data_IF_982069941354
#
_entry.id   IF_982069941354
#
_cell.length_a   1.000
_cell.length_b   1.000
_cell.length_c   1.000
_cell.angle_alpha   90.00
_cell.angle_beta   90.00
_cell.angle_gamma   90.00
#
_symmetry.space_group_name_H-M   'P 1'
#
loop_
_entity.id
_entity.type
_entity.pdbx_description
1 polymer ?
#
# COMPACT_ATOMS: atom_id res chain seq x y z
N UNK A 1 55.62 9.17 -16.67
CA UNK A 1 54.43 8.63 -16.24
C UNK A 1 54.14 9.31 -15.18
N UNK A 2 52.82 9.79 -15.90
CA UNK A 2 51.40 10.62 -15.32
C UNK A 2 51.61 10.20 -13.77
N UNK A 3 52.17 10.77 -12.89
CA UNK A 3 51.45 10.24 -11.39
C UNK A 3 50.03 10.34 -11.17
N UNK A 4 49.42 9.47 -10.66
CA UNK A 4 48.30 9.26 -10.96
C UNK A 4 47.52 10.59 -9.75
N UNK A 5 46.39 11.50 -9.76
CA UNK A 5 45.79 12.18 -9.16
C UNK A 5 45.90 11.52 -7.54
N UNK A 6 46.12 12.17 -6.44
CA UNK A 6 46.22 12.16 -5.21
C UNK A 6 44.59 11.65 -4.71
N UNK A 7 43.68 12.33 -5.60
CA UNK A 7 41.86 11.60 -5.22
C UNK A 7 41.65 10.50 -5.32
N UNK A 8 42.45 10.53 -6.75
CA UNK A 8 42.50 8.81 -6.97
C UNK A 8 43.24 7.61 -6.18
N UNK A 9 44.13 8.11 -5.62
CA UNK A 9 44.86 7.09 -4.83
C UNK A 9 43.80 7.04 -3.61
N UNK A 10 43.54 8.05 -3.07
CA UNK A 10 42.70 8.04 -1.67
C UNK A 10 41.61 7.21 -1.75
N UNK A 11 40.98 7.50 -3.20
CA UNK A 11 39.44 6.68 -3.38
C UNK A 11 39.88 5.21 -3.71
N UNK A 12 41.09 4.68 -4.51
CA UNK A 12 41.21 3.49 -4.37
C UNK A 12 41.68 2.90 -3.11
N UNK A 13 42.20 3.81 -2.30
CA UNK A 13 42.73 3.02 -1.13
C UNK A 13 41.31 2.97 -0.23
N UNK A 14 39.98 3.54 -0.13
CA UNK A 14 38.98 3.68 0.69
C UNK A 14 37.74 2.62 0.28
N UNK A 15 37.81 2.15 -1.05
CA UNK A 15 37.36 1.07 -1.62
C UNK A 15 38.08 -0.40 -1.17
N UNK A 16 39.30 -0.17 -1.75
CA UNK A 16 40.23 -1.40 -1.23
C UNK A 16 40.12 -1.88 0.62
N UNK A 17 40.10 -0.97 1.20
CA UNK A 17 39.67 -1.33 2.83
C UNK A 17 38.28 -1.68 3.02
N UNK A 18 37.55 -0.61 2.58
CA UNK A 18 36.34 -1.14 3.21
C UNK A 18 35.49 -2.30 2.13
N UNK A 19 35.55 -2.49 1.10
CA UNK A 19 35.76 -4.06 0.71
C UNK A 19 36.46 -5.43 1.35
N UNK A 20 37.22 -4.81 1.81
CA UNK A 20 37.94 -6.03 2.91
C UNK A 20 37.20 -6.51 3.96
N UNK A 21 36.69 -5.25 4.79
CA UNK A 21 35.76 -5.06 5.87
C UNK A 21 34.07 -5.53 5.69
N UNK A 22 34.12 -6.93 6.46
CA UNK A 22 33.13 -7.48 6.07
C UNK A 22 31.97 -7.40 6.69
N UNK A 23 31.65 -6.12 7.35
CA UNK A 23 30.55 -5.71 8.28
C UNK A 23 30.59 -4.93 7.29
N UNK A 24 31.27 -3.69 6.69
CA UNK A 24 31.01 -2.62 5.82
C UNK A 24 29.88 -3.03 4.83
N UNK A 25 30.75 -4.28 4.11
CA UNK A 25 30.31 -5.06 2.72
C UNK A 25 28.95 -5.83 2.89
N UNK A 26 28.23 -6.57 4.35
CA UNK A 26 27.50 -7.14 4.42
C UNK A 26 26.23 -6.11 4.71
N UNK A 27 26.42 -4.93 5.77
CA UNK A 27 25.55 -3.58 5.76
C UNK A 27 25.31 -2.78 4.95
N UNK A 28 26.21 -2.78 4.04
CA UNK A 28 25.90 -1.59 2.37
C UNK A 28 25.85 -2.20 1.34
N UNK A 29 26.28 -3.30 1.15
CA UNK A 29 26.01 -4.29 -0.04
C UNK A 29 24.81 -5.16 -0.08
N UNK A 30 24.54 -5.63 1.28
CA UNK A 30 23.09 -6.62 1.28
C UNK A 30 22.24 -6.29 1.99
N UNK A 31 22.51 -5.86 3.31
CA UNK A 31 21.54 -5.13 4.45
C UNK A 31 21.09 -4.07 3.40
N UNK A 32 21.33 -2.63 3.01
CA UNK A 32 20.77 -1.88 2.44
C UNK A 32 20.00 -2.26 1.52
N UNK A 33 20.76 -3.16 0.07
CA UNK A 33 20.07 -3.23 -1.14
C UNK A 33 18.49 -3.96 -0.57
N UNK A 34 18.83 -5.41 0.35
CA UNK A 34 17.67 -6.28 0.72
C UNK A 34 16.48 -5.72 1.41
N UNK A 35 16.82 -4.78 2.69
CA UNK A 35 15.95 -4.81 3.43
C UNK A 35 14.60 -3.61 2.77
N UNK A 36 14.78 -2.71 1.72
CA UNK A 36 14.04 -1.83 1.41
C UNK A 36 13.26 -2.91 0.32
N UNK A 37 13.18 -4.20 -0.36
CA UNK A 37 12.49 -5.06 -1.12
C UNK A 37 11.72 -5.52 -0.50
N UNK A 38 12.23 -6.50 1.25
CA UNK A 38 11.70 -7.33 2.33
C UNK A 38 10.49 -6.17 2.73
N UNK A 39 10.85 -5.00 2.74
CA UNK A 39 9.51 -4.00 3.58
C UNK A 39 8.69 -3.96 2.50
N UNK A 40 8.84 -3.66 1.63
CA UNK A 40 8.06 -3.60 -0.07
C UNK A 40 6.97 -4.62 -0.11
N UNK A 41 7.59 -5.75 -0.31
CA UNK A 41 6.72 -7.22 -0.42
C UNK A 41 5.99 -6.94 0.87
N UNK A 42 6.68 -7.02 2.26
CA UNK A 42 5.57 -7.09 3.85
C UNK A 42 4.28 -6.44 3.36
N UNK A 43 4.95 -5.11 3.06
CA UNK A 43 3.56 -3.99 2.91
C UNK A 43 2.80 -4.67 1.50
N UNK A 44 3.33 -4.60 0.51
CA UNK A 44 2.18 -4.90 -0.24
C UNK A 44 1.54 -6.71 -0.06
N UNK A 45 2.13 -7.58 0.54
CA UNK A 45 1.40 -8.69 0.45
C UNK A 45 0.18 -8.43 1.79
N UNK A 46 0.53 -8.08 2.80
CA UNK A 46 0.13 -7.76 4.03
C UNK A 46 -1.30 -7.00 3.71
N UNK A 47 -1.12 -5.65 2.72
CA UNK A 47 -1.95 -5.17 1.72
C UNK A 47 -3.19 -5.85 0.92
N UNK A 48 -2.39 -6.91 0.10
CA UNK A 48 -3.38 -7.96 -0.76
C UNK A 48 -4.14 -8.50 0.02
N UNK A 49 -3.65 -9.45 1.18
CA UNK A 49 -4.14 -10.34 2.03
C UNK A 49 -5.17 -9.68 2.72
N UNK A 50 -5.34 -8.46 3.32
CA UNK A 50 -6.39 -7.67 3.88
C UNK A 50 -7.50 -7.31 3.16
N UNK A 51 -7.30 -6.64 1.66
CA UNK A 51 -7.87 -6.78 0.59
C UNK A 51 -9.06 -7.73 0.59
N UNK A 52 -8.56 -9.22 0.25
CA UNK A 52 -8.71 -10.49 -0.02
C UNK A 52 -9.70 -10.91 1.36
N UNK A 53 -9.28 -10.67 2.45
CA UNK A 53 -9.93 -10.60 4.09
C UNK A 53 -11.04 -10.43 3.85
N UNK A 54 -10.84 -9.14 3.79
CA UNK A 54 -12.31 -7.59 3.54
C UNK A 54 -13.30 -8.40 2.31
N UNK A 55 -12.97 -8.61 1.33
CA UNK A 55 -14.09 -9.33 0.49
C UNK A 55 -14.60 -10.39 1.09
N UNK A 56 -14.27 -11.48 1.31
CA UNK A 56 -14.57 -12.60 2.13
C UNK A 56 -15.21 -12.47 3.44
N UNK A 57 -14.70 -11.65 4.04
CA UNK A 57 -15.51 -11.81 5.72
C UNK A 57 -17.12 -11.17 5.42
N UNK A 58 -17.47 -11.85 6.14
CA UNK A 58 -18.89 -11.73 6.68
C UNK A 58 -18.68 -10.37 7.31
N UNK A 59 -19.71 -9.59 6.94
CA UNK A 59 -20.21 -8.22 7.20
C UNK A 59 -20.92 -8.29 8.90
N UNK A 60 -20.41 -8.13 9.84
CA UNK A 60 -20.88 -8.02 11.61
C UNK A 60 -21.68 -6.88 11.04
N UNK A 61 -23.52 -6.65 10.92
CA UNK A 61 -24.34 -5.47 11.00
C UNK A 61 -25.22 -5.94 12.18
N UNK A 62 -25.52 -4.66 13.46
CA UNK A 62 -26.27 -4.78 14.39
C UNK A 62 -27.52 -4.41 14.18
N UNK A 63 -28.75 -4.65 14.26
CA UNK A 63 -29.84 -4.59 13.53
C UNK A 63 -30.87 -4.21 14.82
N UNK A 64 -31.23 -2.97 14.61
CA UNK A 64 -32.33 -2.64 15.90
C UNK A 64 -33.86 -2.98 14.44
N UNK A 65 -34.72 -3.58 15.31
CA UNK A 65 -36.17 -3.96 14.70
C UNK A 65 -36.08 -4.99 13.48
N UNK A 66 -35.13 -6.09 13.58
CA UNK A 66 -35.08 -7.21 12.57
C UNK A 66 -36.43 -7.57 12.43
N UNK A 67 -37.24 -8.62 13.38
CA UNK A 67 -38.68 -8.50 13.24
C UNK A 67 -39.89 -7.66 12.93
N UNK A 68 -39.40 -6.36 12.16
CA UNK A 68 -40.05 -5.83 11.34
C UNK A 68 -39.63 -6.08 9.99
N UNK A 69 -38.79 -6.83 9.41
CA UNK A 69 -38.35 -7.05 7.89
C UNK A 69 -37.78 -8.45 8.19
N UNK A 70 -38.53 -10.06 8.35
CA UNK A 70 -37.54 -10.72 8.10
C UNK A 70 -37.27 -11.11 6.80
N UNK A 71 -38.19 -10.68 5.67
CA UNK A 71 -37.73 -11.09 4.49
C UNK A 71 -36.51 -10.36 3.58
N UNK A 72 -36.39 -9.18 4.35
CA UNK A 72 -34.85 -7.93 4.07
C UNK A 72 -33.74 -8.94 5.31
N UNK A 73 -34.22 -9.27 6.34
CA UNK A 73 -32.89 -9.70 6.80
C UNK A 73 -32.76 -11.27 6.16
N UNK A 74 -33.39 -12.04 5.52
CA UNK A 74 -32.97 -13.07 4.98
C UNK A 74 -31.98 -12.52 3.80
N UNK A 75 -32.67 -11.91 3.06
CA UNK A 75 -31.38 -11.37 1.96
C UNK A 75 -30.13 -10.89 2.65
N UNK A 76 -30.44 -10.06 3.60
CA UNK A 76 -29.06 -9.73 4.10
C UNK A 76 -27.89 -10.41 4.34
N UNK A 77 -28.93 -11.79 5.00
CA UNK A 77 -27.65 -13.41 5.18
C UNK A 77 -27.52 -13.40 4.07
N UNK A 78 -27.83 -13.92 3.34
CA UNK A 78 -27.69 -14.02 1.81
C UNK A 78 -26.46 -13.34 1.24
N UNK A 79 -26.43 -12.67 1.59
CA UNK A 79 -25.39 -11.53 1.23
C UNK A 79 -24.03 -11.43 1.74
N UNK A 80 -23.77 -12.35 2.50
CA UNK A 80 -22.58 -12.50 3.64
C UNK A 80 -22.70 -11.38 4.67
N UNK A 81 -23.87 -10.91 5.07
CA UNK A 81 -24.26 -9.79 6.36
C UNK A 81 -24.64 -11.04 7.39
N UNK A 82 -23.91 -10.80 8.59
CA UNK A 82 -24.30 -11.42 9.25
C UNK A 82 -25.35 -10.36 10.71
N UNK A 83 -26.16 -11.00 11.04
CA UNK A 83 -27.04 -9.76 11.76
C UNK A 83 -26.57 -10.28 13.07
N UNK A 84 -26.49 -9.13 13.86
CA UNK A 84 -25.86 -9.04 15.41
C UNK A 84 -27.13 -8.14 16.34
N UNK A 85 -27.12 -8.97 17.58
CA UNK A 85 -27.94 -7.89 18.41
C UNK A 85 -27.68 -6.23 18.31
N UNK A 86 -28.52 -5.44 18.60
CA UNK A 86 -28.26 -3.90 18.16
C UNK A 86 -27.68 -3.45 19.77
N UNK A 87 -26.98 -2.95 20.18
CA UNK A 87 -26.41 -2.13 21.15
C UNK A 87 -28.06 -1.13 21.70
N UNK A 88 -27.86 -0.98 22.90
CA UNK A 88 -28.51 -0.24 23.39
C UNK A 88 -29.12 1.40 23.44
N UNK A 89 -28.03 1.73 23.10
CA UNK A 89 -27.68 2.87 22.04
C UNK A 89 -26.57 2.85 21.31
N UNK A 90 -27.26 3.11 19.94
CA UNK A 90 -26.69 2.64 18.76
C UNK A 90 -26.03 4.12 18.60
N UNK A 91 -26.27 5.11 18.79
CA UNK A 91 -25.67 6.13 18.30
C UNK A 91 -24.19 6.45 19.12
N UNK A 92 -24.31 5.70 20.51
CA UNK A 92 -23.10 5.73 21.33
C UNK A 92 -21.98 4.61 21.02
N UNK A 93 -22.58 3.65 20.34
CA UNK A 93 -21.79 2.53 20.44
C UNK A 93 -21.16 3.29 18.60
N UNK A 94 -21.27 3.62 18.02
CA UNK A 94 -20.84 4.53 16.85
C UNK A 94 -19.56 5.40 17.11
N UNK A 95 -20.55 6.52 18.04
CA UNK A 95 -19.23 7.25 18.46
C UNK A 95 -17.82 6.77 19.17
N UNK A 96 -18.04 5.73 20.18
CA UNK A 96 -17.26 4.77 20.92
C UNK A 96 -16.75 3.77 20.14
N UNK A 97 -16.93 3.94 19.15
CA UNK A 97 -16.20 2.94 18.01
C UNK A 97 -16.60 1.61 18.16
N UNK A 98 -17.52 1.10 18.91
CA UNK A 98 -18.03 -0.38 19.36
C UNK A 98 -18.69 -1.06 18.35
N UNK A 99 -19.00 -0.19 17.08
CA UNK A 99 -19.53 -0.56 16.29
C UNK A 99 -19.23 0.03 14.99
N UNK A 100 -18.82 -0.43 13.19
CA UNK A 100 -19.05 0.53 12.64
C UNK A 100 -20.00 0.98 11.83
N UNK A 101 -21.29 0.36 12.01
CA UNK A 101 -22.51 1.22 11.67
C UNK A 101 -23.39 0.18 12.49
N UNK A 102 -24.83 1.03 12.41
CA UNK A 102 -26.31 -0.36 13.21
C UNK A 102 -27.15 0.21 11.80
N UNK A 103 -27.70 -0.81 11.65
CA UNK A 103 -29.19 -0.95 10.95
C UNK A 103 -30.48 -0.53 12.01
N UNK A 104 -31.30 0.38 11.45
CA UNK A 104 -32.29 0.65 12.06
C UNK A 104 -33.63 0.26 11.62
N UNK A 105 -34.72 -0.63 11.42
CA UNK A 105 -35.50 -1.34 10.38
C UNK A 105 -36.69 -0.56 11.82
N UNK A 106 -37.42 0.96 11.31
CA UNK A 106 -38.12 1.56 11.98
C UNK A 106 -39.76 -0.12 12.20
N UNK A 107 -40.61 0.41 13.18
CA UNK A 107 -41.88 -0.45 13.07
C UNK A 107 -43.06 -0.42 12.25
N UNK A 108 -42.97 0.79 11.76
CA UNK A 108 -43.41 1.21 10.32
C UNK A 108 -42.90 0.39 8.97
N UNK A 109 -42.14 -0.42 9.15
CA UNK A 109 -41.90 -0.63 7.89
C UNK A 109 -42.38 -1.74 7.07
N UNK A 110 -43.19 -2.43 8.11
CA UNK A 110 -44.21 -3.50 7.70
C UNK A 110 -45.41 -3.28 7.28
N UNK A 111 -45.77 -1.87 7.53
CA UNK A 111 -47.00 -1.54 7.05
C UNK A 111 -46.99 -0.94 5.69
N UNK A 112 -45.78 -0.01 5.89
CA UNK A 112 -45.85 0.95 4.47
C UNK A 112 -45.04 -0.33 3.11
N UNK A 113 -44.52 -1.47 3.56
CA UNK A 113 -44.08 -2.11 2.61
C UNK A 113 -45.22 -3.32 2.16
N UNK A 114 -46.63 -3.40 2.80
CA UNK A 114 -47.55 -4.14 2.44
C UNK A 114 -48.42 -3.33 1.95
N UNK A 115 -48.85 -1.83 2.37
CA UNK A 115 -49.09 -0.64 1.30
C UNK A 115 -48.21 -0.47 0.13
N UNK A 116 -47.14 -1.07 -0.47
CA UNK A 116 -46.39 -0.72 -1.46
C UNK A 116 -45.47 0.35 -1.65
N UNK A 117 -45.98 1.25 -0.35
CA UNK A 117 -45.37 2.44 -0.88
C UNK A 117 -43.69 1.98 -0.35
N UNK A 118 -42.82 3.39 -0.46
CA UNK A 118 -40.90 3.21 0.26
C UNK A 118 -41.09 2.98 1.50
N UNK A 119 -40.93 2.07 1.95
CA UNK A 119 -40.28 2.02 3.72
C UNK A 119 -39.22 1.99 3.71
N UNK A 120 -39.05 2.68 4.78
CA UNK A 120 -37.75 3.67 5.12
C UNK A 120 -36.76 2.54 6.34
N UNK A 121 -35.76 3.02 5.97
CA UNK A 121 -34.59 2.13 7.15
C UNK A 121 -33.60 3.00 7.38
N UNK A 122 -32.81 3.15 8.35
CA UNK A 122 -31.88 4.39 8.86
C UNK A 122 -30.69 3.23 8.37
N UNK A 123 -29.24 4.26 8.11
CA UNK A 123 -28.43 3.59 8.70
C UNK A 123 -27.60 4.81 9.78
N UNK A 124 -27.31 4.49 11.06
CA UNK A 124 -26.32 4.59 11.83
C UNK A 124 -25.05 4.62 12.02
N UNK A 125 -24.24 5.63 11.30
CA UNK A 125 -22.56 5.21 11.24
C UNK A 125 -21.61 6.52 11.28
N UNK A 126 -20.51 6.95 11.64
CA UNK A 126 -19.76 8.15 11.79
C UNK A 126 -18.89 7.90 10.06
N UNK A 127 -19.16 9.19 9.25
CA UNK A 127 -18.69 9.37 8.17
C UNK A 127 -17.39 9.57 7.96
N UNK A 128 -16.80 10.14 9.23
CA UNK A 128 -15.56 10.69 9.05
C UNK A 128 -14.60 8.85 9.23
N UNK A 129 -14.92 7.96 9.39
CA UNK A 129 -14.46 7.32 10.04
C UNK A 129 -13.94 5.85 8.31
N UNK A 130 -12.49 6.32 7.76
CA UNK A 130 -12.72 5.73 6.47
C UNK A 130 -12.61 3.89 6.36
N UNK A 131 -12.93 3.50 7.35
CA UNK A 131 -13.05 2.06 7.96
C UNK A 131 -14.54 2.02 7.96
N UNK A 132 -15.44 2.77 8.41
CA UNK A 132 -16.73 2.38 8.47
C UNK A 132 -17.29 2.62 6.64
N UNK A 133 -16.65 3.60 6.26
CA UNK A 133 -17.28 3.92 4.86
C UNK A 133 -17.42 1.90 3.83
N UNK A 134 -16.16 1.57 4.05
CA UNK A 134 -16.24 0.16 3.53
C UNK A 134 -17.83 -0.24 3.84
N UNK A 135 -17.95 -0.53 5.18
CA UNK A 135 -18.88 -1.37 6.03
C UNK A 135 -20.07 -1.07 5.45
N UNK A 136 -20.42 0.73 5.52
CA UNK A 136 -21.29 1.20 5.11
C UNK A 136 -21.85 1.02 3.60
N UNK A 137 -20.59 1.13 3.00
CA UNK A 137 -20.83 0.92 1.09
C UNK A 137 -21.22 -0.88 0.74
N UNK A 138 -21.11 -1.49 1.54
CA UNK A 138 -21.10 -3.31 1.29
C UNK A 138 -22.73 -2.97 1.77
N UNK A 139 -23.04 -2.64 3.15
CA UNK A 139 -24.67 -2.45 3.66
C UNK A 139 -25.40 -1.84 2.51
N UNK A 140 -25.30 -0.84 2.02
CA UNK A 140 -26.02 0.00 1.29
C UNK A 140 -26.37 -0.46 -0.13
N UNK A 141 -25.04 -0.90 -0.94
CA UNK A 141 -24.81 -1.65 -1.75
C UNK A 141 -26.19 -3.07 -1.53
N UNK A 142 -26.25 -4.37 -0.57
CA UNK A 142 -26.83 -5.12 -0.47
C UNK A 142 -28.18 -4.56 -0.20
N UNK A 143 -28.62 -3.49 0.49
CA UNK A 143 -30.23 -2.89 0.39
C UNK A 143 -30.59 -2.36 -0.50
N UNK A 144 -29.83 -1.33 -1.33
CA UNK A 144 -30.13 -1.45 -2.59
C UNK A 144 -30.12 -2.57 -3.95
N UNK A 145 -29.74 -3.43 -4.14
CA UNK A 145 -30.06 -5.02 -4.88
C UNK A 145 -31.38 -5.20 -4.46
N UNK A 146 -31.48 -5.32 -2.84
CA UNK A 146 -32.92 -5.82 -2.35
C UNK A 146 -34.03 -5.28 -2.86
N UNK A 147 -34.17 -3.88 -3.12
CA UNK A 147 -34.75 -2.78 -3.20
C UNK A 147 -35.13 -2.89 -4.58
N UNK A 148 -34.00 -3.16 -5.33
CA UNK A 148 -34.31 -2.95 -7.17
C UNK A 148 -34.54 -4.50 -7.47
N UNK A 149 -34.79 -5.51 -6.77
CA UNK A 149 -35.31 -6.88 -6.89
C UNK A 149 -36.72 -7.04 -7.07
N UNK A 150 -37.44 -6.28 -4.86
CA UNK A 150 -38.21 -6.40 -4.90
C UNK A 150 -39.00 -5.65 -5.99
N UNK A 151 -38.77 -4.16 -5.91
CA UNK A 151 -39.38 -3.43 -7.15
C UNK A 151 -39.45 -3.71 -8.42
N UNK A 152 -38.49 -4.67 -9.21
CA UNK A 152 -39.04 -5.44 -10.27
C UNK A 152 -39.85 -6.29 -9.79
N UNK A 153 -39.66 -7.68 -8.97
CA UNK A 153 -40.97 -7.85 -9.01
C UNK A 153 -42.52 -7.86 -8.39
N UNK A 154 -42.56 -6.45 -8.03
CA UNK A 154 -43.70 -5.65 -7.57
C UNK A 154 -44.40 -5.52 -9.30
N UNK A 155 -43.15 -4.97 -10.00
CA UNK A 155 -43.87 -4.60 -11.31
C UNK A 155 -44.32 -5.40 -12.15
N UNK A 156 -43.65 -6.67 -11.73
CA UNK A 156 -43.99 -7.96 -13.15
C UNK A 156 -45.06 -8.51 -12.46
N UNK A 157 -45.43 -8.36 -11.10
CA UNK A 157 -46.59 -8.58 -10.82
C UNK A 157 -48.06 -7.75 -11.32
N UNK A 158 -47.67 -6.82 -11.51
CA UNK A 158 -48.58 -5.84 -12.25
C UNK A 158 -48.52 -5.29 -13.73
N UNK A 159 -47.72 -6.53 -14.46
CA UNK A 159 -47.59 -6.91 -15.86
C UNK A 159 -46.97 -5.56 -16.80
N UNK A 160 -45.83 -5.23 -15.89
CA UNK A 160 -45.10 -3.92 -15.61
C UNK A 160 -43.72 -4.25 -16.22
N UNK A 161 -43.21 -3.97 -17.33
CA UNK A 161 -41.70 -4.38 -17.69
C UNK A 161 -40.95 -3.63 -16.61
N UNK A 162 -39.88 -4.01 -15.64
CA UNK A 162 -38.89 -3.58 -14.80
C UNK A 162 -38.12 -2.12 -15.66
N UNK A 163 -37.85 -2.32 -16.85
CA UNK A 163 -37.37 -1.63 -18.20
C UNK A 163 -37.44 -0.20 -17.93
N UNK A 164 -39.24 -0.07 -17.75
CA UNK A 164 -39.45 1.36 -17.16
C UNK A 164 -39.38 2.23 -16.34
N UNK A 165 -38.62 1.53 -15.34
CA UNK A 165 -38.24 2.39 -13.93
C UNK A 165 -36.53 2.28 -14.35
N UNK A 166 -35.60 1.97 -15.55
CA UNK A 166 -34.40 2.27 -16.14
C UNK A 166 -34.58 1.62 -17.39
N UNK A 167 -34.62 3.67 -17.44
CA UNK A 167 -34.34 3.45 -19.24
C UNK A 167 -33.47 3.45 -19.72
N UNK A 168 -32.38 3.20 -18.99
CA UNK A 168 -30.68 3.06 -19.75
C UNK A 168 -30.04 2.41 -18.87
N UNK A 169 -29.49 1.84 -19.27
CA UNK A 169 -28.20 0.91 -18.45
C UNK A 169 -26.51 1.64 -18.65
N UNK A 170 -26.22 1.80 -17.69
CA UNK A 170 -25.28 2.45 -17.54
C UNK A 170 -23.95 1.24 -17.86
N UNK A 171 -22.97 1.21 -18.78
CA UNK A 171 -22.12 -0.32 -19.09
C UNK A 171 -20.80 0.92 -19.03
N UNK A 172 -20.09 0.51 -17.85
CA UNK A 172 -18.97 0.68 -17.53
C UNK A 172 -17.54 0.11 -18.49
N UNK A 173 -17.22 1.03 -18.77
CA UNK A 173 -15.77 0.52 -19.87
C UNK A 173 -14.66 1.12 -19.23
N UNK A 174 -13.71 0.35 -18.13
CA UNK A 174 -12.67 0.55 -17.38
C UNK A 174 -11.37 0.43 -18.52
N UNK A 175 -11.21 1.48 -19.10
CA UNK A 175 -9.90 1.58 -19.87
C UNK A 175 -8.45 1.56 -19.16
N UNK A 176 -8.45 1.27 -17.56
CA UNK A 176 -7.42 0.99 -16.71
C UNK A 176 -6.47 0.16 -17.33
N UNK A 177 -4.92 0.22 -18.21
CA UNK A 177 -4.08 -0.96 -17.63
C UNK A 177 -3.67 -1.29 -16.91
N UNK A 178 -3.66 -2.84 -17.05
CA UNK A 178 -2.51 -3.42 -15.85
C UNK A 178 -1.27 -2.48 -15.14
N UNK A 179 -0.46 -1.75 -16.17
CA UNK A 179 0.16 -0.48 -16.05
C UNK A 179 -0.39 0.27 -15.06
N UNK A 180 -1.31 1.12 -15.70
CA UNK A 180 -2.18 2.44 -14.75
C UNK A 180 -2.26 1.72 -13.47
N UNK A 181 -2.98 0.56 -12.94
CA UNK A 181 -3.57 0.14 -11.91
C UNK A 181 -1.91 -0.10 -11.38
N UNK A 182 -1.12 -0.60 -11.72
CA UNK A 182 0.37 -0.39 -10.42
C UNK A 182 1.57 0.58 -10.47
N UNK A 183 0.55 2.01 -11.48
CA UNK A 183 1.18 2.96 -11.08
C UNK A 183 1.28 3.50 -9.60
N UNK A 184 0.18 3.44 -8.65
CA UNK A 184 0.27 3.90 -7.28
C UNK A 184 1.11 3.25 -6.69
N UNK A 185 2.29 1.61 -6.77
CA UNK A 185 2.95 1.16 -6.32
C UNK A 185 4.11 1.46 -6.68
N UNK A 186 4.16 1.72 -8.24
CA UNK A 186 5.33 2.28 -8.98
C UNK A 186 5.78 3.54 -8.13
N UNK A 187 5.01 4.81 -7.87
CA UNK A 187 5.31 5.91 -7.02
C UNK A 187 6.18 5.68 -5.84
N UNK A 188 6.09 4.56 -5.36
CA UNK A 188 6.47 4.02 -3.82
C UNK A 188 7.96 3.78 -4.07
N UNK A 189 8.02 3.60 -5.54
CA UNK A 189 9.63 2.53 -5.53
C UNK A 189 10.41 3.90 -5.44
N UNK A 190 10.54 5.03 -6.02
CA UNK A 190 11.89 5.77 -5.62
C UNK A 190 12.20 6.15 -4.50
N UNK A 191 11.28 6.48 -3.78
CA UNK A 191 11.44 6.39 -2.02
C UNK A 191 12.11 5.30 -1.13
N UNK A 192 11.94 4.31 -1.76
CA UNK A 192 12.48 2.63 -1.25
C UNK A 192 14.30 3.25 -1.85
N UNK A 193 14.61 3.36 -3.07
CA UNK A 193 15.74 3.74 -3.81
C UNK A 193 16.50 4.53 -3.10
N UNK A 194 16.23 5.87 -2.54
CA UNK A 194 16.58 6.84 -2.58
C UNK A 194 16.65 6.47 -0.95
N UNK A 195 15.90 5.59 -0.06
CA UNK A 195 16.25 5.47 1.10
C UNK A 195 17.59 4.21 1.27
N UNK A 196 17.75 3.77 0.24
CA UNK A 196 18.51 2.60 0.10
C UNK A 196 20.04 3.10 -0.43
N UNK A 197 20.31 4.04 -1.24
CA UNK A 197 21.74 5.05 -1.25
C UNK A 197 21.95 5.13 0.02
N UNK A 198 21.10 6.31 0.38
CA UNK A 198 21.24 6.71 1.83
C UNK A 198 21.66 5.81 2.68
N UNK A 199 20.96 4.65 2.97
CA UNK A 199 21.58 3.59 3.99
C UNK A 199 22.95 3.30 3.55
N UNK A 200 23.32 2.98 1.96
CA UNK A 200 24.25 2.39 1.68
C UNK A 200 25.27 3.22 1.74
N UNK A 201 25.46 4.45 1.46
CA UNK A 201 26.48 5.43 1.83
C UNK A 201 26.55 5.75 3.32
N UNK A 202 25.46 5.87 3.97
CA UNK A 202 25.31 6.57 4.86
C UNK A 202 26.69 5.88 5.76
N UNK A 203 26.85 4.45 6.20
CA UNK A 203 27.65 3.74 6.81
C UNK A 203 29.16 3.88 6.61
N UNK A 204 29.57 4.10 4.95
CA UNK A 204 30.67 4.79 4.54
C UNK A 204 31.33 5.89 4.98
N UNK A 205 30.38 6.50 4.84
CA UNK A 205 30.65 7.85 5.26
C UNK A 205 30.90 8.29 6.69
N UNK A 206 29.86 7.74 7.85
CA UNK A 206 29.86 7.56 9.15
C UNK A 206 32.07 6.86 9.33
N UNK A 207 31.97 5.59 9.00
CA UNK A 207 33.32 5.06 9.16
C UNK A 207 34.34 5.78 8.42
N UNK A 208 34.40 6.28 7.28
CA UNK A 208 35.79 7.67 6.55
C UNK A 208 35.76 8.66 7.39
N UNK A 209 34.99 9.47 8.06
CA UNK A 209 34.74 10.42 8.79
C UNK A 209 35.18 10.58 9.80
N UNK A 210 33.74 10.29 10.90
CA UNK A 210 33.78 10.07 12.14
C UNK A 210 34.69 8.71 12.94
N UNK A 211 34.48 7.90 11.56
CA UNK A 211 35.43 6.50 12.67
C UNK A 211 36.89 6.71 12.56
N UNK A 212 37.34 7.19 11.49
CA UNK A 212 39.06 7.82 11.64
C UNK A 212 38.86 8.87 12.63
N UNK A 213 38.34 10.03 12.91
CA UNK A 213 38.45 10.79 14.11
C UNK A 213 38.96 10.00 14.97
N UNK A 214 37.82 8.91 15.10
CA UNK A 214 37.34 8.85 17.05
C UNK A 214 39.01 7.57 16.48
N UNK A 215 39.22 6.71 16.04
CA UNK A 215 40.56 6.06 15.94
C UNK A 215 41.98 6.88 15.66
N UNK A 216 42.19 8.59 15.72
CA UNK A 216 43.00 8.96 15.99
C UNK A 216 43.85 9.09 14.37
N UNK A 217 43.34 8.35 13.49
CA UNK A 217 44.05 8.08 12.32
C UNK A 217 44.05 8.90 11.30
N UNK A 218 43.39 10.27 11.55
CA UNK A 218 43.17 11.45 10.42
C UNK A 218 44.02 12.73 10.53
N UNK A 219 45.27 11.92 12.46
CA UNK A 219 46.76 12.79 11.94
C UNK A 219 47.70 12.99 10.79
N UNK A 220 47.69 11.39 11.01
CA UNK A 220 48.90 10.65 9.87
C UNK A 220 48.46 11.11 8.57
N UNK A 221 47.60 11.01 8.12
CA UNK A 221 46.69 11.59 7.00
C UNK A 221 47.07 12.92 6.96
N UNK A 222 47.29 13.90 7.59
CA UNK A 222 47.17 15.19 7.57
C UNK A 222 49.21 16.01 7.29
N UNK A 223 49.91 14.55 7.52
CA UNK A 223 51.81 14.60 7.71
C UNK A 223 51.86 14.02 5.96
N UNK A 224 50.68 13.93 5.35
CA UNK A 224 51.27 13.51 3.71
C UNK A 224 51.17 14.90 2.55
N UNK A 225 51.60 15.39 1.93
CA UNK A 225 52.00 16.42 1.05
C UNK A 225 50.55 16.15 -0.01
N UNK A 226 49.09 15.99 0.72
CA UNK A 226 48.22 16.15 -0.23
C UNK A 226 47.16 16.76 0.42
N UNK A 227 46.91 18.04 -0.70
CA UNK A 227 45.71 18.93 0.05
C UNK A 227 43.89 18.05 0.60
N UNK A 228 43.91 18.46 1.76
CA UNK A 228 42.43 18.52 2.00
C UNK A 228 40.95 18.14 1.61
N UNK A 229 41.42 19.24 0.41
CA UNK A 229 40.73 18.66 -0.73
C UNK A 229 40.42 17.70 -1.74
N UNK A 230 41.92 17.35 -1.91
CA UNK A 230 41.74 15.83 -2.64
C UNK A 230 41.34 14.68 -1.75
N UNK A 231 41.86 14.94 -0.62
CA UNK A 231 41.43 13.84 0.56
C UNK A 231 39.79 13.69 0.97
N UNK A 232 38.73 14.81 0.71
CA UNK A 232 37.90 14.88 0.71
C UNK A 232 37.52 14.42 -0.30
N UNK A 233 37.48 14.39 -1.58
CA UNK A 233 36.84 14.16 -2.99
C UNK A 233 37.02 13.05 -3.29
N UNK A 234 38.32 12.09 -2.57
CA UNK A 234 38.71 10.43 -2.73
C UNK A 234 37.38 9.99 -2.03
N UNK A 235 37.40 10.18 -0.58
CA UNK A 235 36.27 9.46 0.13
C UNK A 235 35.10 9.87 -0.03
N UNK A 236 34.70 11.28 -1.02
CA UNK A 236 33.09 11.25 -1.33
C UNK A 236 32.91 10.26 -2.17
N UNK A 237 33.87 10.13 -3.61
CA UNK A 237 33.82 9.60 -4.68
C UNK A 237 33.43 7.57 -3.70
N UNK A 238 34.61 7.33 -3.06
CA UNK A 238 34.11 5.69 -2.53
C UNK A 238 32.96 6.01 -1.97
N UNK A 239 32.10 6.54 -1.40
CA UNK A 239 31.29 6.51 -0.26
C UNK A 239 29.91 6.83 -2.01
N UNK A 240 30.34 7.77 -2.95
CA UNK A 240 28.98 7.76 -4.01
C UNK A 240 29.10 6.39 -4.90
N UNK A 241 30.41 5.60 -5.15
CA UNK A 241 30.36 3.96 -5.66
C UNK A 241 29.59 3.21 -4.98
N UNK A 242 29.63 3.65 -3.29
CA UNK A 242 29.10 2.40 -2.93
C UNK A 242 27.22 2.68 -2.68
N UNK A 243 27.07 3.84 -2.58
CA UNK A 243 25.63 4.54 -2.50
C UNK A 243 24.97 3.83 -3.73
N UNK A 244 26.02 3.99 -5.04
CA UNK A 244 25.54 3.54 -6.31
C UNK A 244 25.16 2.33 -6.34
N UNK A 245 26.22 1.30 -6.27
CA UNK A 245 26.32 -0.04 -6.23
C UNK A 245 25.14 -0.47 -5.09
N UNK A 246 25.03 0.10 -4.08
CA UNK A 246 23.88 -0.11 -3.52
C UNK A 246 22.18 -0.12 -3.98
N UNK A 247 22.35 1.18 -4.57
CA UNK A 247 20.91 1.04 -5.75
C UNK A 247 20.95 0.25 -6.78
N UNK A 248 22.45 -0.13 -7.62
CA UNK A 248 22.02 -1.33 -8.65
C UNK A 248 21.35 -2.88 -7.98
N UNK A 249 22.50 -3.04 -6.83
CA UNK A 249 22.21 -4.50 -6.12
C UNK A 249 20.54 -4.26 -5.22
N UNK A 250 20.10 -2.96 -5.12
CA UNK A 250 19.04 -2.86 -4.75
C UNK A 250 17.27 -2.98 -5.99
N UNK A 251 17.87 -2.42 -6.89
CA UNK A 251 17.08 -2.58 -8.18
C UNK A 251 16.81 -4.16 -8.87
N UNK A 252 18.11 -4.66 -8.76
CA UNK A 252 18.25 -6.61 -9.21
C UNK A 252 17.59 -6.98 -7.71
N UNK A 253 17.24 -6.50 -7.05
CA UNK A 253 16.65 -7.41 -5.68
C UNK A 253 15.36 -7.09 -6.06
N UNK A 254 14.54 -5.71 -6.52
CA UNK A 254 13.75 -5.94 -6.60
C UNK A 254 12.89 -6.29 -8.14
N UNK A 255 13.12 -6.32 -8.64
CA UNK A 255 13.57 -7.15 -9.99
C UNK A 255 13.04 -8.76 -9.77
N UNK A 256 13.79 -9.21 -8.42
CA UNK A 256 13.52 -10.87 -8.53
C UNK A 256 12.44 -10.74 -7.55
N UNK A 257 12.30 -10.17 -6.72
CA UNK A 257 11.29 -10.37 -5.64
C UNK A 257 10.30 -9.91 -6.55
N UNK A 258 9.51 -8.82 -7.27
CA UNK A 258 8.75 -8.71 -7.94
C UNK A 258 8.15 -9.47 -8.64
N UNK A 259 8.79 -10.30 -9.02
CA UNK A 259 8.39 -11.85 -10.10
C UNK A 259 7.60 -12.60 -8.84
N UNK A 260 7.83 -12.57 -7.69
CA UNK A 260 7.46 -13.56 -6.95
C UNK A 260 5.79 -12.85 -5.79
N UNK A 261 5.43 -11.38 -6.21
CA UNK A 261 4.57 -10.83 -5.86
C UNK A 261 3.42 -11.30 -6.91
N UNK A 262 2.17 -11.72 -6.18
CA UNK A 262 1.00 -11.67 -6.55
C UNK A 262 -0.14 -11.47 -7.10
N UNK A 263 0.31 -9.98 -7.90
CA UNK A 263 0.16 -8.83 -8.44
C UNK A 263 -1.59 -9.03 -9.50
N UNK A 264 -1.05 -10.52 -10.21
CA UNK A 264 -2.07 -10.93 -10.99
C UNK A 264 -3.48 -10.72 -10.00
N UNK A 265 -3.57 -11.30 -8.93
CA UNK A 265 -4.96 -11.26 -8.73
C UNK A 265 -5.52 -9.70 -8.01
N UNK A 266 -4.91 -8.80 -8.71
CA UNK A 266 -5.23 -7.31 -8.60
C UNK A 266 -5.37 -6.49 -9.92
N UNK A 267 -5.16 -7.90 -10.43
CA UNK A 267 -5.36 -7.21 -12.66
C UNK A 267 -3.83 -6.41 -12.18
N UNK A 268 -2.86 -6.12 -11.70
CA UNK A 268 -1.63 -5.46 -11.76
C UNK A 268 -0.41 -6.23 -12.97
N UNK A 269 0.58 -5.59 -12.99
CA UNK A 269 1.71 -6.37 -13.91
C UNK A 269 2.58 -5.41 -13.14
N UNK A 270 3.52 -6.10 -12.32
CA UNK A 270 5.32 -5.41 -12.08
C UNK A 270 6.03 -5.80 -12.67
N UNK A 271 6.12 -5.52 -13.78
CA UNK A 271 7.46 -5.32 -15.06
C UNK A 271 8.43 -4.48 -14.38
N UNK A 272 8.99 -5.31 -13.40
CA UNK A 272 10.89 -3.90 -12.90
C UNK A 272 11.72 -4.49 -14.05
N UNK A 273 11.75 -4.26 -15.06
CA UNK A 273 12.55 -4.88 -16.01
C UNK A 273 13.83 -3.51 -16.30
N UNK A 274 14.56 -4.17 -17.55
CA UNK A 274 16.19 -3.13 -17.71
C UNK A 274 15.52 -1.88 -17.92
N UNK A 275 14.41 -1.08 -18.16
CA UNK A 275 14.13 0.36 -18.88
C UNK A 275 13.73 0.78 -17.36
N UNK A 276 12.95 0.54 -16.33
CA UNK A 276 12.77 0.55 -15.20
C UNK A 276 14.48 0.97 -14.44
N UNK A 277 15.01 0.09 -14.23
CA UNK A 277 16.11 0.53 -14.08
C UNK A 277 17.12 1.58 -14.64
N UNK A 278 17.57 1.53 -15.60
CA UNK A 278 17.82 2.63 -16.19
C UNK A 278 17.26 3.80 -15.77
N UNK A 279 16.38 4.10 -15.70
CA UNK A 279 15.53 5.49 -15.82
C UNK A 279 16.12 5.71 -14.14
N UNK A 280 15.92 4.56 -12.98
CA UNK A 280 16.35 4.95 -11.51
C UNK A 280 17.77 5.51 -11.61
N UNK A 281 18.17 4.73 -12.66
CA UNK A 281 19.60 5.33 -12.23
C UNK A 281 19.93 6.46 -13.17
N UNK A 282 19.26 6.86 -13.58
CA UNK A 282 19.40 8.09 -14.73
C UNK A 282 18.48 9.52 -13.66
N UNK A 283 18.28 8.83 -13.27
CA UNK A 283 17.16 10.01 -11.92
C UNK A 283 18.43 10.05 -10.95
N UNK A 284 18.91 8.92 -10.40
CA UNK A 284 20.00 9.36 -9.18
C UNK A 284 21.19 9.36 -9.11
N UNK A 285 21.62 10.02 -11.15
CA UNK A 285 22.72 10.44 -11.34
C UNK A 285 22.99 11.80 -11.36
#
# INVERSE_FOLDING_TARGET
>A
MKSMPSALIVFLKEVSENLRDRRTVINTLLTGPLLAPAIFVLIISATISRELDKAERTLPVPVIGAEHAPNLVAALRQQNIEIKDAPADPERAVRDMDADLVLRIPAEFGDSWKKGEPAQVELIYDASRREAQTSVGRLRGALEKYSQRTGAMRLLARGISPGVVRPYVVADRDQSTAQTRSGTLFAMLPYFFILGAFIGGMALAIDTTAGERERQSLEPLFVNPVSRSQLLIGKLLATSLFALTSVLLGIVAFSIVGRFLPTEKLGMSLEIGLRFGSTVLLVML
#
